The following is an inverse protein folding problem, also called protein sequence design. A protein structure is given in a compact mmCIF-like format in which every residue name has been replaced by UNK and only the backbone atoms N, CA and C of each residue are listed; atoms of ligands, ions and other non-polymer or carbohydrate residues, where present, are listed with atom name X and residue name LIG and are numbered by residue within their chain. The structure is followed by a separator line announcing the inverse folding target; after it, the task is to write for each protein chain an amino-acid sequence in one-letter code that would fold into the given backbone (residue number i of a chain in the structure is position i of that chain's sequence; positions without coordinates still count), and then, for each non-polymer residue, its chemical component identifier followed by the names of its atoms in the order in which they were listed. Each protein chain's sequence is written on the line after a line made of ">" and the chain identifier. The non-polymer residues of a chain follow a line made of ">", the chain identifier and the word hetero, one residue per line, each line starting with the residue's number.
data_IF_986664151728
#
_entry.id   IF_986664151728
#
_cell.length_a   1.000
_cell.length_b   1.000
_cell.length_c   1.000
_cell.angle_alpha   90.00
_cell.angle_beta   90.00
_cell.angle_gamma   90.00
#
_symmetry.space_group_name_H-M   'P 1'
#
loop_
_entity.id
_entity.type
_entity.pdbx_description
1 polymer ?
#
# COMPACT_ATOMS: atom_id res chain seq x y z
N UNK A 1 -26.06 -9.70 34.94
CA UNK A 1 -25.35 -10.59 33.74
C UNK A 1 -24.58 -9.53 32.85
N UNK A 2 -23.60 -8.64 32.80
CA UNK A 2 -23.27 -7.78 31.79
C UNK A 2 -23.13 -8.89 30.51
N UNK A 3 -24.04 -8.35 29.54
CA UNK A 3 -24.16 -9.00 28.22
C UNK A 3 -22.11 -8.19 27.49
N UNK A 4 -21.48 -9.35 27.12
CA UNK A 4 -20.44 -8.83 26.62
C UNK A 4 -20.43 -8.73 24.77
N UNK A 5 -21.00 -7.48 24.88
CA UNK A 5 -20.62 -6.71 22.92
C UNK A 5 -19.24 -6.85 23.16
N UNK A 6 -18.78 -7.76 21.88
CA UNK A 6 -18.06 -7.89 21.33
C UNK A 6 -18.08 -7.32 19.98
N UNK A 7 -18.14 -5.32 20.47
CA UNK A 7 -17.65 -4.70 19.18
C UNK A 7 -16.42 -4.93 18.88
N UNK A 8 -16.18 -5.34 17.86
CA UNK A 8 -14.41 -4.79 17.99
C UNK A 8 -14.46 -3.08 18.08
N UNK A 9 -13.10 -3.23 18.87
CA UNK A 9 -12.59 -2.28 19.39
C UNK A 9 -12.67 -1.11 18.23
N UNK A 10 -13.56 0.21 18.23
CA UNK A 10 -12.91 1.07 16.86
C UNK A 10 -11.72 1.66 17.31
N UNK A 11 -11.15 1.32 16.15
CA UNK A 11 -9.40 1.90 16.00
C UNK A 11 -9.60 3.23 15.77
N UNK A 12 -8.66 3.69 16.41
CA UNK A 12 -8.15 5.12 16.05
C UNK A 12 -7.69 5.29 14.89
N UNK A 13 -8.79 5.89 13.90
CA UNK A 13 -7.91 6.03 12.75
C UNK A 13 -7.08 7.32 12.90
N UNK A 14 -5.74 7.13 12.00
CA UNK A 14 -4.48 8.22 11.66
C UNK A 14 -5.11 9.58 11.77
N UNK A 15 -4.41 10.59 12.30
CA UNK A 15 -4.68 11.43 11.63
C UNK A 15 -4.20 12.28 10.43
N UNK A 16 -5.06 13.06 9.51
CA UNK A 16 -5.11 13.58 8.61
C UNK A 16 -3.87 14.26 8.62
N UNK A 17 -2.82 14.61 7.07
CA UNK A 17 -1.44 15.23 7.55
C UNK A 17 -2.22 16.39 6.44
N UNK A 18 -1.13 17.62 7.02
CA UNK A 18 -1.92 19.34 6.46
C UNK A 18 -1.74 18.87 5.10
N UNK A 19 -3.42 19.79 4.69
CA UNK A 19 -3.19 19.24 2.66
C UNK A 19 -3.92 17.96 2.44
N UNK A 20 -4.58 17.18 3.28
CA UNK A 20 -4.79 16.12 2.14
C UNK A 20 -5.34 15.83 1.14
N UNK A 21 -5.37 15.23 0.32
CA UNK A 21 -6.28 15.12 -1.03
C UNK A 21 -7.43 14.36 -0.60
N UNK A 22 -8.67 14.91 -1.18
CA UNK A 22 -9.90 14.92 -0.56
C UNK A 22 -10.37 13.32 -0.41
N UNK A 23 -9.46 12.45 -1.25
CA UNK A 23 -10.44 10.96 -1.48
C UNK A 23 -9.27 10.24 -0.09
N UNK A 24 -7.99 11.14 0.39
CA UNK A 24 -7.48 10.14 1.80
C UNK A 24 -8.48 10.10 2.57
N UNK A 25 -9.79 10.65 3.16
CA UNK A 25 -10.61 10.43 4.66
C UNK A 25 -11.60 9.38 3.90
N UNK A 26 -12.41 9.17 2.86
CA UNK A 26 -13.06 8.29 2.74
C UNK A 26 -12.28 7.12 2.58
N UNK A 27 -10.96 7.08 2.17
CA UNK A 27 -10.20 6.03 1.86
C UNK A 27 -10.15 5.42 3.05
N UNK A 28 -9.52 6.08 4.15
CA UNK A 28 -9.61 5.25 5.49
C UNK A 28 -10.27 4.86 6.21
N UNK A 29 -11.78 5.72 5.98
CA UNK A 29 -13.26 5.23 6.21
C UNK A 29 -13.38 3.86 5.39
N UNK A 30 -13.03 3.68 4.24
CA UNK A 30 -13.64 2.65 3.73
C UNK A 30 -12.27 1.37 4.06
N UNK A 31 -11.01 1.54 4.63
CA UNK A 31 -10.05 0.41 5.13
C UNK A 31 -10.52 -0.09 6.21
N UNK A 32 -10.94 0.70 7.00
CA UNK A 32 -11.32 0.77 8.32
C UNK A 32 -12.70 -0.16 8.89
N UNK A 33 -13.81 1.21 7.78
CA UNK A 33 -15.33 0.12 8.51
C UNK A 33 -15.99 -0.69 7.55
N UNK A 34 -15.50 -0.64 6.34
CA UNK A 34 -15.99 -1.50 5.09
C UNK A 34 -15.02 -2.60 5.08
N UNK A 35 -13.74 -2.67 5.15
CA UNK A 35 -13.00 -3.68 4.53
C UNK A 35 -12.31 -4.27 5.98
N UNK A 36 -12.73 -3.88 6.78
CA UNK A 36 -12.07 -4.32 8.23
C UNK A 36 -10.30 -4.39 8.32
N UNK A 37 -9.47 -3.61 7.77
CA UNK A 37 -8.14 -3.22 7.77
C UNK A 37 -8.38 -2.74 9.57
N UNK A 38 -7.34 -3.90 10.05
CA UNK A 38 -6.67 -3.05 11.18
C UNK A 38 -5.39 -2.49 11.29
N UNK A 39 -5.26 -1.64 12.93
CA UNK A 39 -3.78 -1.00 12.43
C UNK A 39 -3.03 -0.06 11.24
N UNK A 40 -4.16 0.36 11.02
CA UNK A 40 -4.02 1.53 9.67
C UNK A 40 -2.89 3.00 10.37
N UNK A 41 -1.38 2.85 9.80
CA UNK A 41 -0.61 3.57 9.47
C UNK A 41 -0.35 4.47 8.43
N UNK A 42 -0.33 5.73 8.68
CA UNK A 42 -0.21 7.13 7.93
C UNK A 42 0.97 7.20 7.69
N UNK A 43 1.92 7.33 6.93
CA UNK A 43 3.22 7.87 6.30
C UNK A 43 3.07 8.83 5.81
N UNK A 44 3.58 10.11 5.71
CA UNK A 44 3.87 11.41 5.18
C UNK A 44 5.26 11.04 4.58
N UNK A 45 5.16 11.25 3.27
CA UNK A 45 6.58 10.91 2.95
C UNK A 45 6.69 12.05 1.88
N UNK A 46 6.06 13.37 1.60
CA UNK A 46 6.00 14.24 0.72
C UNK A 46 7.79 15.11 0.92
N UNK A 47 7.62 15.47 1.90
CA UNK A 47 8.61 16.09 2.39
C UNK A 47 9.86 15.80 1.71
N UNK A 48 10.06 14.09 1.28
CA UNK A 48 11.42 13.48 1.02
C UNK A 48 11.90 14.56 -0.46
N UNK A 49 13.57 14.37 0.57
CA UNK A 49 14.54 14.31 -0.63
C UNK A 49 15.91 13.85 -0.93
N UNK A 50 16.14 12.67 -1.21
CA UNK A 50 15.45 12.89 -2.90
C UNK A 50 13.79 12.47 -2.37
N UNK A 51 13.18 12.41 -3.87
CA UNK A 51 11.77 11.98 -4.26
C UNK A 51 12.03 10.43 -3.69
N UNK A 52 10.97 9.73 -3.65
CA UNK A 52 10.50 8.21 -3.18
C UNK A 52 10.72 7.78 -4.59
N UNK A 53 11.36 6.30 -5.07
CA UNK A 53 11.19 5.81 -5.90
C UNK A 53 9.26 5.14 -6.40
N UNK A 54 8.66 5.61 -5.69
CA UNK A 54 7.01 5.38 -5.96
C UNK A 54 6.52 6.79 -6.70
N UNK A 55 7.46 7.83 -6.89
CA UNK A 55 6.80 9.19 -6.98
C UNK A 55 7.25 9.79 -6.11
N UNK A 56 7.45 11.24 -6.40
CA UNK A 56 7.08 12.56 -5.60
C UNK A 56 5.51 12.74 -4.85
N UNK A 57 5.93 13.85 -4.05
CA UNK A 57 4.40 14.34 -3.17
C UNK A 57 3.19 12.90 -2.71
N UNK A 58 4.84 11.51 -2.07
CA UNK A 58 3.78 10.56 -1.98
C UNK A 58 3.43 10.49 -0.68
N UNK A 59 2.23 10.43 -0.44
CA UNK A 59 1.19 9.25 1.07
C UNK A 59 1.11 7.89 0.58
N UNK A 60 1.70 7.09 1.83
CA UNK A 60 1.78 6.09 2.03
C UNK A 60 0.64 5.36 3.15
N UNK A 61 0.11 4.17 3.10
CA UNK A 61 -0.79 3.89 3.99
C UNK A 61 -0.59 2.46 4.48
N UNK A 62 -0.29 1.92 5.33
CA UNK A 62 0.09 0.78 5.69
C UNK A 62 -1.07 -0.20 6.64
N UNK A 63 -1.87 -1.38 6.22
CA UNK A 63 -3.10 -1.62 7.38
C UNK A 63 -2.49 -3.08 7.16
N UNK A 64 -2.91 -3.97 8.23
CA UNK A 64 -2.97 -5.48 8.63
C UNK A 64 -4.19 -5.77 8.04
N UNK A 65 -4.45 -6.79 7.37
CA UNK A 65 -5.20 -7.67 7.61
C UNK A 65 -5.17 -9.07 8.02
N UNK A 66 -6.41 -9.60 8.28
CA UNK A 66 -6.36 -10.88 9.20
C UNK A 66 -5.94 -12.27 9.10
N UNK A 67 -5.39 -11.98 7.10
CA UNK A 67 -5.28 -13.55 6.71
C UNK A 67 -4.82 -13.23 5.00
N UNK A 68 -4.03 -13.31 4.27
CA UNK A 68 -3.62 -13.98 3.25
C UNK A 68 -5.03 -13.85 2.47
N UNK A 69 -6.15 -14.61 2.71
CA UNK A 69 -7.69 -14.31 1.81
C UNK A 69 -8.32 -13.63 2.32
N UNK A 70 -7.60 -12.57 3.10
CA UNK A 70 -8.23 -11.10 3.46
C UNK A 70 -7.40 -9.92 2.86
N UNK A 71 -6.26 -10.13 2.50
CA UNK A 71 -5.28 -9.34 1.80
C UNK A 71 -5.76 -9.22 0.58
N UNK A 72 -5.80 -10.81 -0.16
CA UNK A 72 -5.97 -10.65 -1.43
C UNK A 72 -7.86 -10.00 -1.56
N UNK A 73 -8.69 -10.36 -0.90
CA UNK A 73 -10.05 -9.82 -1.16
C UNK A 73 -10.39 -8.10 -0.81
N UNK A 74 -9.51 -7.68 0.49
CA UNK A 74 -9.54 -6.27 0.20
C UNK A 74 -8.80 -5.98 -1.71
N UNK A 75 -7.88 -6.19 -1.65
CA UNK A 75 -7.30 -5.47 -2.42
C UNK A 75 -8.12 -5.51 -3.96
N UNK A 76 -8.67 -6.60 -4.22
CA UNK A 76 -9.33 -6.66 -5.35
C UNK A 76 -10.87 -5.68 -5.07
N UNK A 77 -11.48 -5.53 -3.98
CA UNK A 77 -12.51 -4.68 -3.59
C UNK A 77 -12.07 -2.93 -3.52
N UNK A 78 -11.01 -2.65 -2.88
CA UNK A 78 -10.38 -1.82 -3.13
C UNK A 78 -10.06 -1.12 -4.73
N UNK A 79 -9.73 -2.13 -5.49
CA UNK A 79 -9.56 -1.59 -6.84
C UNK A 79 -10.57 -1.19 -7.46
N UNK A 80 -11.97 -2.02 -7.46
CA UNK A 80 -13.07 -1.86 -8.00
C UNK A 80 -13.74 -0.53 -7.41
N UNK A 81 -13.50 -0.41 -6.29
CA UNK A 81 -14.11 1.01 -5.27
C UNK A 81 -13.10 2.05 -6.26
N UNK A 82 -11.97 1.85 -6.31
CA UNK A 82 -11.21 2.80 -6.89
C UNK A 82 -11.53 3.70 -8.08
N UNK A 83 -11.41 1.95 -8.68
CA UNK A 83 -12.31 1.95 -10.50
C UNK A 83 -13.61 2.85 -10.57
N UNK A 84 -14.43 2.83 -9.49
CA UNK A 84 -16.08 3.20 -9.33
C UNK A 84 -16.07 4.83 -9.61
N UNK A 85 -17.00 5.44 -9.91
CA UNK A 85 -17.45 6.90 -10.05
C UNK A 85 -17.63 7.17 -7.73
N UNK A 86 -17.09 8.31 -7.68
CA UNK A 86 -16.70 9.30 -8.66
C UNK A 86 -14.79 9.47 -9.10
N UNK A 87 -14.23 8.31 -8.23
CA UNK A 87 -13.07 8.16 -8.30
C UNK A 87 -12.47 8.26 -9.85
N UNK A 88 -12.58 7.03 -10.57
CA UNK A 88 -12.35 6.74 -11.74
C UNK A 88 -10.85 6.60 -11.61
N UNK A 89 -10.35 5.88 -10.85
CA UNK A 89 -9.16 5.61 -10.70
C UNK A 89 -8.69 4.62 -11.54
N UNK A 90 -7.27 4.04 -12.00
CA UNK A 90 -6.67 2.99 -12.58
C UNK A 90 -5.80 2.69 -11.71
N UNK A 91 -6.21 1.88 -10.43
CA UNK A 91 -4.97 1.74 -9.50
C UNK A 91 -4.26 0.34 -10.22
N UNK A 92 -2.87 0.22 -9.89
CA UNK A 92 -2.02 -0.86 -9.93
C UNK A 92 -2.10 -1.81 -8.45
N UNK A 93 -2.65 -3.09 -8.60
CA UNK A 93 -1.90 -4.26 -7.62
C UNK A 93 -1.24 -5.21 -7.25
N UNK A 94 0.09 -4.78 -6.91
CA UNK A 94 0.94 -5.24 -6.92
C UNK A 94 1.16 -6.97 -5.69
N UNK A 95 1.01 -8.05 -6.24
CA UNK A 95 0.65 -9.54 -5.30
C UNK A 95 -0.81 -10.08 -5.80
N UNK A 96 -1.90 -9.30 -6.15
CA UNK A 96 -3.17 -9.75 -6.42
C UNK A 96 -3.00 -9.99 -7.51
N UNK A 97 -3.39 -11.60 -7.12
CA UNK A 97 -3.38 -12.87 -8.37
C UNK A 97 -5.03 -12.60 -9.20
N UNK A 98 -4.89 -12.48 -10.50
CA UNK A 98 -6.21 -12.31 -11.15
C UNK A 98 -6.46 -13.91 -11.32
N UNK A 99 -8.28 -14.36 -11.23
CA UNK A 99 -8.62 -15.46 -11.35
C UNK A 99 -8.17 -16.36 -12.66
N UNK A 100 -8.22 -15.67 -13.99
CA UNK A 100 -7.15 -15.99 -15.07
C UNK A 100 -6.44 -17.09 -14.28
N UNK A 101 -5.45 -15.98 -14.04
CA UNK A 101 -3.84 -16.85 -13.44
C UNK A 101 -3.96 -18.12 -12.48
N UNK A 102 -4.69 -17.37 -10.95
CA UNK A 102 -5.24 -18.46 -10.22
C UNK A 102 -5.56 -19.60 -11.12
N UNK A 103 -6.58 -19.76 -11.73
CA UNK A 103 -6.77 -21.45 -12.83
C UNK A 103 -5.65 -21.64 -13.27
N UNK A 104 -5.17 -21.10 -14.39
CA UNK A 104 -4.03 -21.69 -15.02
C UNK A 104 -2.82 -22.13 -13.88
N UNK A 105 -2.43 -21.34 -13.04
CA UNK A 105 -1.72 -21.86 -11.96
C UNK A 105 -2.35 -23.74 -11.22
N UNK A 106 -3.10 -23.35 -11.08
CA UNK A 106 -4.09 -24.63 -10.40
C UNK A 106 -4.06 -25.70 -11.21
N UNK A 107 -4.15 -25.52 -12.63
CA UNK A 107 -4.63 -26.27 -13.84
C UNK A 107 -3.02 -26.89 -13.93
N UNK A 108 -1.96 -25.90 -13.87
CA UNK A 108 -0.93 -26.58 -14.05
C UNK A 108 0.12 -27.25 -12.26
N UNK A 109 -0.86 -26.80 -11.27
CA UNK A 109 -0.58 -27.70 -10.31
C UNK A 109 -0.89 -29.04 -10.02
N UNK A 110 -2.74 -29.27 -10.81
CA UNK A 110 -3.10 -30.53 -11.02
C UNK A 110 -2.41 -31.81 -11.66
N UNK A 111 -2.06 -31.08 -13.22
CA UNK A 111 -1.27 -31.63 -13.91
C UNK A 111 0.26 -32.00 -13.44
N UNK A 112 0.73 -31.01 -12.61
CA UNK A 112 2.32 -31.95 -12.14
C UNK A 112 1.64 -32.80 -11.12
N UNK A 113 0.47 -32.58 -10.39
CA UNK A 113 0.57 -33.88 -9.09
C UNK A 113 0.36 -35.25 -9.95
N UNK A 114 -0.36 -34.82 -11.28
CA UNK A 114 -1.01 -36.30 -11.52
C UNK A 114 0.51 -36.86 -12.07
N UNK A 115 1.30 -36.00 -12.49
CA UNK A 115 2.11 -36.92 -13.57
C UNK A 115 3.50 -37.38 -12.45
N UNK A 116 3.20 -36.77 -11.04
CA UNK A 116 4.65 -37.35 -10.47
C UNK A 116 3.63 -38.08 -9.16
N UNK A 117 2.35 -38.65 -9.40
CA UNK A 117 1.63 -39.67 -8.96
C UNK A 117 1.52 -41.24 -9.93
N UNK A 118 1.80 -40.60 -11.01
CA UNK A 118 2.40 -41.60 -11.72
C UNK A 118 3.97 -42.52 -12.08
N UNK A 119 4.77 -41.53 -11.26
CA UNK A 119 6.14 -42.15 -10.75
C UNK A 119 6.41 -42.88 -9.70
N UNK A 120 7.26 -43.84 -9.84
CA UNK A 120 6.83 -45.15 -7.87
C UNK A 120 8.16 -44.13 -7.10
N UNK A 121 8.49 -42.99 -7.30
CA UNK A 121 9.71 -41.95 -6.51
C UNK A 121 9.03 -41.07 -5.92
N UNK A 122 7.97 -41.22 -5.74
CA UNK A 122 6.85 -39.93 -5.24
C UNK A 122 7.27 -39.87 -3.40
N UNK A 123 8.47 -38.67 -2.82
CA UNK A 123 8.74 -37.98 -1.77
C UNK A 123 7.74 -37.19 -1.62
N UNK A 124 7.14 -37.12 -0.30
CA UNK A 124 6.33 -36.23 -0.15
C UNK A 124 6.07 -34.98 0.57
N UNK A 125 7.65 -34.52 0.48
CA UNK A 125 8.47 -32.94 1.20
C UNK A 125 8.64 -32.56 0.22
N UNK A 126 7.70 -31.67 -0.92
CA UNK A 126 7.82 -30.21 -1.36
C UNK A 126 6.47 -29.83 -1.36
N UNK A 127 5.56 -29.73 -0.38
CA UNK A 127 4.76 -28.54 -0.60
C UNK A 127 5.79 -27.34 -0.61
N UNK A 128 6.18 -27.08 -2.20
CA UNK A 128 6.77 -25.72 -2.91
C UNK A 128 5.85 -25.10 -2.61
N UNK A 129 5.80 -23.59 -2.48
CA UNK A 129 4.94 -22.58 -2.04
C UNK A 129 4.83 -22.06 -3.21
N UNK A 130 3.30 -22.52 -4.44
CA UNK A 130 3.04 -22.09 -5.44
C UNK A 130 2.85 -20.48 -5.92
N UNK A 131 3.30 -19.68 -4.86
CA UNK A 131 2.57 -18.16 -4.90
C UNK A 131 1.68 -18.20 -5.04
N UNK A 132 0.39 -18.88 -5.02
CA UNK A 132 -0.86 -18.61 -4.97
C UNK A 132 -1.60 -18.04 -4.15
N UNK A 133 -1.05 -17.85 -2.53
CA UNK A 133 -1.11 -17.06 -1.79
C UNK A 133 -0.12 -15.86 -1.63
N UNK A 134 -0.79 -14.33 -1.10
CA UNK A 134 0.27 -13.22 -0.85
C UNK A 134 -0.21 -12.93 0.20
N UNK A 135 0.95 -12.68 1.20
CA UNK A 135 0.55 -12.16 2.76
C UNK A 135 1.00 -10.97 2.64
N UNK A 136 1.15 -10.29 1.35
CA UNK A 136 1.33 -8.71 1.27
C UNK A 136 0.74 -8.28 -0.26
N UNK A 137 0.08 -7.09 -0.63
CA UNK A 137 -0.31 -6.75 -1.57
C UNK A 137 -0.13 -5.35 -1.20
N UNK A 138 0.00 -4.23 -2.53
CA UNK A 138 0.40 -3.18 -2.39
C UNK A 138 -0.19 -2.31 -3.78
N UNK A 139 -1.22 -2.00 -3.08
CA UNK A 139 -2.28 -1.02 -4.25
C UNK A 139 -1.66 0.32 -4.75
N UNK A 140 -0.74 0.55 -5.56
CA UNK A 140 -0.83 2.18 -6.15
C UNK A 140 -1.52 2.51 -6.91
N UNK A 141 -2.61 3.58 -6.26
CA UNK A 141 -3.44 4.46 -6.46
C UNK A 141 -3.72 5.66 -7.77
N UNK A 142 -2.04 6.26 -8.15
CA UNK A 142 -0.98 6.95 -8.78
C UNK A 142 -1.19 8.36 -7.89
N UNK A 143 -1.54 9.09 -9.17
CA UNK A 143 -1.84 10.32 -8.92
C UNK A 143 -3.42 10.80 -8.63
N UNK A 144 -3.56 11.81 -7.40
CA UNK A 144 -4.95 11.83 -7.12
C UNK A 144 -5.20 13.28 -6.85
N UNK A 145 -6.39 13.70 -7.22
CA UNK A 145 -6.22 15.48 -7.10
C UNK A 145 -6.05 15.66 -5.68
N UNK A 146 -5.41 17.25 -5.82
CA UNK A 146 -5.09 17.71 -4.26
C UNK A 146 -3.85 17.13 -3.84
N UNK A 147 -3.97 17.41 -2.33
CA UNK A 147 -2.69 17.13 -1.28
C UNK A 147 -1.07 17.80 -1.37
N UNK A 148 -1.34 18.91 -2.92
CA UNK A 148 0.16 19.12 -2.70
C UNK A 148 0.47 20.08 -1.88
N UNK A 149 1.74 20.46 -1.27
CA UNK A 149 2.08 21.52 -0.13
C UNK A 149 2.37 21.95 -1.11
N UNK A 150 2.22 23.78 -0.62
CA UNK A 150 2.23 24.97 -1.13
C UNK A 150 4.17 25.43 -1.39
N UNK A 151 4.87 25.09 -0.69
CA UNK A 151 6.18 24.91 -1.25
C UNK A 151 6.64 24.00 -2.78
N UNK A 152 6.12 22.76 -2.62
CA UNK A 152 6.03 22.25 -3.90
C UNK A 152 5.48 22.88 -4.95
N UNK A 153 4.03 23.37 -4.80
CA UNK A 153 3.29 24.02 -5.26
C UNK A 153 4.42 25.50 -6.43
N UNK A 154 4.59 26.12 -5.51
CA UNK A 154 5.61 27.58 -5.98
C UNK A 154 7.02 26.55 -6.75
N UNK A 155 7.20 25.87 -6.16
CA UNK A 155 8.60 25.07 -7.53
C UNK A 155 7.59 24.53 -8.85
N UNK A 156 7.12 23.92 -8.92
CA UNK A 156 6.37 23.49 -9.99
C UNK A 156 5.72 24.30 -11.16
N UNK A 157 6.09 25.56 -10.64
CA UNK A 157 5.29 26.84 -11.12
C UNK A 157 6.44 27.68 -12.33
N UNK A 158 8.04 26.89 -11.69
CA UNK A 158 8.75 27.63 -12.57
C UNK A 158 9.38 26.53 -13.79
N UNK A 159 8.96 25.53 -13.80
CA UNK A 159 9.43 24.40 -15.35
C UNK A 159 8.78 24.99 -16.75
N UNK A 160 9.35 24.79 -17.62
CA UNK A 160 9.01 25.41 -18.62
C UNK A 160 8.20 24.00 -19.06
N UNK A 161 7.06 23.96 -19.73
CA UNK A 161 6.44 23.70 -20.88
C UNK A 161 6.64 22.07 -20.36
N UNK A 162 5.46 21.56 -19.56
CA UNK A 162 4.97 20.68 -19.25
C UNK A 162 3.91 20.82 -18.48
N UNK A 163 2.71 19.95 -18.73
CA UNK A 163 1.52 20.07 -17.54
C UNK A 163 1.72 20.13 -16.03
N UNK A 164 1.70 20.83 -15.45
CA UNK A 164 2.10 20.79 -13.82
C UNK A 164 0.69 20.24 -13.31
N UNK A 165 0.92 18.79 -13.26
CA UNK A 165 -0.16 18.14 -12.50
C UNK A 165 -0.32 18.24 -10.93
N UNK A 166 -1.09 18.67 -10.43
CA UNK A 166 -1.41 18.93 -9.09
C UNK A 166 -1.92 17.89 -8.20
N UNK A 167 -1.40 16.42 -8.46
CA UNK A 167 -1.83 15.64 -7.46
C UNK A 167 -0.91 15.09 -6.55
N UNK A 168 -1.03 14.19 -5.75
CA UNK A 168 -0.20 13.25 -4.67
C UNK A 168 0.12 12.35 -5.06
N UNK A 169 0.94 11.55 -5.29
CA UNK A 169 0.87 9.80 -5.22
C UNK A 169 0.01 9.22 -4.10
N UNK A 170 -0.62 8.42 -4.15
CA UNK A 170 -1.57 7.37 -3.11
C UNK A 170 -1.06 6.02 -3.07
N UNK A 171 -0.21 5.42 -1.95
CA UNK A 171 -0.10 3.92 -2.10
C UNK A 171 -0.82 3.21 -0.79
N UNK A 172 -1.52 2.40 -0.90
CA UNK A 172 -2.25 1.25 0.11
C UNK A 172 -1.60 0.20 0.32
N UNK A 173 -0.96 -0.46 1.07
CA UNK A 173 -0.04 -1.19 1.27
C UNK A 173 -0.93 -2.11 2.86
N UNK A 174 -1.41 -3.51 2.09
CA UNK A 174 -2.03 -3.87 2.75
C UNK A 174 -1.09 -5.59 3.58
N UNK A 175 -0.67 -5.71 4.71
CA UNK A 175 0.62 -6.91 4.82
C UNK A 175 -0.84 -7.89 5.90
N UNK A 176 -0.50 -9.41 6.14
CA UNK A 176 -0.52 -9.67 7.10
C UNK A 176 0.54 -9.37 8.84
N UNK A 177 0.23 -10.22 9.73
CA UNK A 177 0.68 -9.45 10.86
C UNK A 177 1.71 -9.74 11.00
N UNK A 178 2.07 -11.18 10.54
CA UNK A 178 3.77 -11.76 10.49
C UNK A 178 4.10 -11.29 9.09
N UNK A 179 3.68 -10.79 8.34
CA UNK A 179 4.64 -10.06 7.12
C UNK A 179 5.00 -9.10 7.37
N UNK A 180 4.31 -8.31 8.06
CA UNK A 180 4.76 -6.97 8.61
C UNK A 180 5.25 -6.83 9.73
N UNK A 181 5.43 -7.59 10.35
CA UNK A 181 6.43 -7.67 11.23
C UNK A 181 7.80 -8.18 10.53
N UNK A 182 8.05 -9.21 9.46
CA UNK A 182 9.00 -9.22 8.64
C UNK A 182 9.67 -7.97 7.45
N UNK A 183 8.77 -7.48 7.37
CA UNK A 183 9.20 -6.60 6.43
C UNK A 183 9.69 -4.98 7.18
N UNK A 184 8.98 -4.78 7.77
CA UNK A 184 8.85 -3.25 9.29
C UNK A 184 9.33 -2.16 8.05
N UNK A 185 7.88 -1.93 7.07
CA UNK A 185 8.23 -0.97 6.54
C UNK A 185 8.28 0.46 7.22
N UNK A 186 7.67 0.85 8.21
CA UNK A 186 7.46 1.43 9.02
C UNK A 186 8.62 2.13 9.67
N UNK A 187 9.89 1.20 10.19
CA UNK A 187 11.03 1.64 10.27
C UNK A 187 11.86 2.29 9.71
N UNK A 188 11.85 1.31 8.16
CA UNK A 188 12.62 1.08 7.44
C UNK A 188 12.21 3.14 6.47
N UNK A 189 10.84 3.32 6.47
CA UNK A 189 10.89 4.95 5.81
C UNK A 189 10.83 5.75 7.35
N UNK A 190 10.74 5.57 8.20
CA UNK A 190 10.77 6.63 9.84
C UNK A 190 12.38 6.79 9.43
N UNK A 191 12.98 5.98 9.44
CA UNK A 191 14.66 5.94 9.33
C UNK A 191 15.08 6.86 8.01
N UNK A 192 14.25 6.78 6.91
CA UNK A 192 14.64 7.53 5.80
C UNK A 192 14.29 8.60 6.33
N UNK A 193 13.36 8.87 6.75
CA UNK A 193 12.41 10.42 6.99
C UNK A 193 13.52 11.08 7.65
N UNK A 194 14.13 10.30 8.85
CA UNK A 194 15.24 11.05 9.57
C UNK A 194 16.41 11.53 9.19
N UNK A 195 16.82 10.69 8.18
CA UNK A 195 18.53 11.58 7.49
C UNK A 195 17.77 11.84 6.44
N UNK A 196 16.80 11.80 5.94
CA UNK A 196 16.84 13.07 5.27
C UNK A 196 16.53 14.86 5.77
N UNK A 197 15.98 14.90 7.19
CA UNK A 197 15.92 15.49 7.87
C UNK A 197 17.39 16.32 8.44
N UNK A 198 18.06 15.24 8.68
CA UNK A 198 19.56 15.23 9.11
C UNK A 198 20.62 15.92 8.01
N UNK A 199 20.25 15.80 7.23
CA UNK A 199 20.89 16.05 5.54
C UNK A 199 20.55 17.19 5.27
N UNK A 200 19.40 17.60 4.96
CA UNK A 200 18.94 19.11 4.94
C UNK A 200 19.34 19.95 5.88
N UNK A 201 19.78 19.90 7.51
CA UNK A 201 20.06 20.74 7.97
C UNK A 201 21.61 20.98 8.05
N UNK A 202 22.50 19.97 7.45
CA UNK A 202 23.82 20.17 7.08
C UNK A 202 24.04 21.00 5.84
N UNK A 203 22.91 21.20 4.47
CA UNK A 203 23.34 21.93 3.39
C UNK A 203 23.18 23.14 3.82
N UNK A 204 22.13 23.90 5.06
CA UNK A 204 21.60 24.95 4.92
C UNK A 204 22.76 25.53 5.68
N UNK A 205 23.57 25.28 6.63
CA UNK A 205 24.79 25.28 7.26
C UNK A 205 25.90 25.72 6.49
N UNK A 206 25.64 25.38 5.35
CA UNK A 206 27.32 25.38 4.55
C UNK A 206 27.77 26.88 3.71
N UNK A 207 26.67 27.48 3.57
CA UNK A 207 26.38 28.43 2.60
C UNK A 207 26.65 30.00 3.45
N UNK A 208 28.15 30.02 3.81
CA UNK A 208 28.02 30.81 4.42
C UNK A 208 30.07 31.20 4.62
N UNK A 209 30.44 31.36 3.55
CA UNK A 209 31.81 32.11 3.41
C UNK A 209 31.89 33.26 1.98
#
# INVERSE_FOLDING_TARGET
>A
MPEFSLRPRRQELPSLPPHPPPILSPLLEQLSAQYGIDDISLLDLRTLDPPSALGDNLIMLIGTARSEKHVHAVADRLCRWLRSEPYKLSPSADGLIGQNELKIRLKRRAKRMRIRAMSAAATPEAELDDGTTTSWVCVNLGEVDGGVLPKQREQRMFVGFGSSHAGSNLVVQIFTVEKRAQVDLEKLWMGILERAREGGEADENGEGF
#
